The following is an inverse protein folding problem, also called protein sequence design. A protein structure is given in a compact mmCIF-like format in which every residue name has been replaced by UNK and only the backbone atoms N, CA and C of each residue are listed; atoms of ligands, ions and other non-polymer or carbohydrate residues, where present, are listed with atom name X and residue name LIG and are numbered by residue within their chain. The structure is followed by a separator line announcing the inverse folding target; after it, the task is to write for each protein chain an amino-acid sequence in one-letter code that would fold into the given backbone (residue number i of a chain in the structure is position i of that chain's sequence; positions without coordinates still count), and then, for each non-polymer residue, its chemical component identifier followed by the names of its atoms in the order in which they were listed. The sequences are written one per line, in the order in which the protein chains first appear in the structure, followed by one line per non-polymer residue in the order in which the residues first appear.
data_IF_796776438271
#
_entry.id   IF_796776438271
#
_cell.length_a   1.000
_cell.length_b   1.000
_cell.length_c   1.000
_cell.angle_alpha   90.00
_cell.angle_beta   90.00
_cell.angle_gamma   90.00
#
_symmetry.space_group_name_H-M   'P 1'
#
loop_
_entity.id
_entity.type
_entity.pdbx_description
1 polymer ?
#
# COMPACT_ATOMS: atom_id res chain seq x y z
N UNK A 1 -21.04 72.56 -57.17
CA UNK A 1 -20.54 73.60 -56.04
C UNK A 1 -20.85 72.93 -54.93
N UNK A 2 -21.10 71.80 -54.07
CA UNK A 2 -21.90 71.10 -53.07
C UNK A 2 -20.86 70.22 -52.45
N UNK A 3 -19.81 70.74 -51.48
CA UNK A 3 -19.47 69.53 -50.69
C UNK A 3 -19.89 68.60 -49.79
N UNK A 4 -19.76 67.74 -49.49
CA UNK A 4 -20.85 66.77 -47.99
C UNK A 4 -19.65 66.06 -47.31
N UNK A 5 -19.82 66.38 -46.05
CA UNK A 5 -18.61 65.84 -45.51
C UNK A 5 -18.98 64.63 -44.67
N UNK A 6 -18.83 63.44 -45.19
CA UNK A 6 -19.02 62.15 -44.32
C UNK A 6 -18.45 61.91 -43.43
N UNK A 7 -19.38 61.72 -41.76
CA UNK A 7 -18.61 61.94 -40.48
C UNK A 7 -18.59 60.22 -40.34
N UNK A 8 -16.82 59.23 -40.11
CA UNK A 8 -17.22 58.05 -40.00
C UNK A 8 -17.32 57.93 -38.29
N UNK A 9 -18.34 57.23 -37.61
CA UNK A 9 -18.60 56.64 -36.49
C UNK A 9 -17.51 55.92 -36.42
N UNK A 10 -16.50 55.34 -35.85
CA UNK A 10 -15.90 54.31 -35.43
C UNK A 10 -16.52 54.19 -34.16
N UNK A 11 -17.08 53.02 -34.44
CA UNK A 11 -17.67 51.69 -32.95
C UNK A 11 -16.75 51.36 -32.72
N UNK A 12 -16.16 51.52 -31.31
CA UNK A 12 -15.45 50.39 -30.67
C UNK A 12 -16.08 49.42 -29.81
N UNK A 13 -15.98 48.07 -30.40
CA UNK A 13 -16.22 46.79 -30.20
C UNK A 13 -15.67 46.06 -28.89
N UNK A 14 -15.90 46.92 -27.46
CA UNK A 14 -15.42 46.49 -25.89
C UNK A 14 -15.99 44.86 -26.09
N UNK A 15 -14.96 44.09 -26.47
CA UNK A 15 -15.37 42.82 -26.39
C UNK A 15 -15.09 42.09 -24.94
N UNK A 16 -16.48 42.16 -24.50
CA UNK A 16 -16.59 41.52 -22.98
C UNK A 16 -15.89 39.83 -23.01
N UNK A 17 -14.97 40.32 -22.02
CA UNK A 17 -13.98 38.77 -22.33
C UNK A 17 -15.02 38.08 -20.94
N UNK A 18 -15.37 37.11 -21.39
CA UNK A 18 -16.10 35.71 -20.93
C UNK A 18 -15.13 35.52 -19.85
N UNK A 19 -15.37 35.67 -19.02
CA UNK A 19 -14.85 34.82 -17.59
C UNK A 19 -14.73 33.49 -18.31
N UNK A 20 -13.41 32.71 -18.49
CA UNK A 20 -12.94 31.41 -18.68
C UNK A 20 -13.34 30.90 -17.33
N UNK A 21 -14.83 30.08 -17.37
CA UNK A 21 -14.77 28.46 -16.30
C UNK A 21 -13.81 28.15 -16.25
N UNK A 22 -13.46 28.05 -15.43
CA UNK A 22 -11.95 27.28 -15.15
C UNK A 22 -12.67 25.44 -14.58
N UNK A 23 -12.37 25.16 -16.39
CA UNK A 23 -13.34 23.44 -15.89
C UNK A 23 -12.96 22.63 -15.09
N UNK A 24 -13.99 22.13 -13.67
CA UNK A 24 -13.92 21.42 -12.85
C UNK A 24 -12.84 20.09 -12.88
N UNK A 25 -11.63 20.26 -12.56
CA UNK A 25 -10.58 18.97 -12.87
C UNK A 25 -11.77 17.52 -13.06
N UNK A 26 -11.90 16.65 -13.39
CA UNK A 26 -12.28 15.54 -13.42
C UNK A 26 -12.16 14.91 -12.05
N UNK A 27 -13.11 14.05 -11.31
CA UNK A 27 -12.92 13.67 -10.04
C UNK A 27 -11.62 12.83 -10.13
N UNK A 28 -10.58 12.35 -9.23
CA UNK A 28 -9.60 11.66 -8.84
C UNK A 28 -10.38 10.33 -8.73
N UNK A 29 -10.15 8.83 -9.83
CA UNK A 29 -10.69 7.79 -9.18
C UNK A 29 -9.63 7.09 -8.31
N UNK A 30 -10.29 6.20 -7.23
CA UNK A 30 -9.39 5.58 -6.12
C UNK A 30 -10.09 4.25 -6.21
N UNK A 31 -9.83 3.40 -5.09
CA UNK A 31 -10.30 2.18 -4.84
C UNK A 31 -9.40 1.72 -3.45
N UNK A 32 -10.52 0.96 -2.95
CA UNK A 32 -9.77 -0.14 -1.94
C UNK A 32 -9.95 -1.63 -1.98
N UNK A 33 -9.27 -1.74 -1.21
CA UNK A 33 -9.50 -3.94 -1.17
C UNK A 33 -10.26 -4.28 0.38
N UNK A 34 -11.19 -5.05 0.29
CA UNK A 34 -11.78 -5.14 1.40
C UNK A 34 -11.87 -6.74 1.48
N UNK A 35 -11.18 -7.30 3.00
CA UNK A 35 -11.26 -6.75 3.41
C UNK A 35 -9.56 -6.46 3.95
N UNK A 36 -9.23 -5.04 5.24
CA UNK A 36 -8.10 -4.94 5.24
C UNK A 36 -7.84 -3.59 5.70
N UNK A 37 -6.52 -3.22 6.34
CA UNK A 37 -6.29 -2.15 7.29
C UNK A 37 -6.40 -0.52 6.12
N UNK A 38 -6.36 -1.13 4.47
CA UNK A 38 -6.59 -0.03 3.64
C UNK A 38 -7.67 0.42 3.33
N UNK A 39 -8.93 -0.28 3.98
CA UNK A 39 -10.17 0.66 4.03
C UNK A 39 -10.19 1.48 5.50
N UNK A 40 -9.38 1.09 6.09
CA UNK A 40 -9.14 2.13 7.54
C UNK A 40 -8.62 3.79 7.10
N UNK A 41 -7.75 3.67 6.45
CA UNK A 41 -7.11 4.67 5.39
C UNK A 41 -7.43 5.50 4.71
N UNK A 42 -9.03 4.79 3.88
CA UNK A 42 -9.65 5.55 2.68
C UNK A 42 -10.75 6.26 3.75
N UNK A 43 -11.19 5.33 4.90
CA UNK A 43 -12.37 5.65 5.82
C UNK A 43 -12.41 6.93 6.73
N UNK A 44 -11.02 6.88 6.83
CA UNK A 44 -10.69 8.01 7.54
C UNK A 44 -10.33 9.48 6.33
N UNK A 45 -9.41 9.43 5.49
CA UNK A 45 -9.65 10.38 4.67
C UNK A 45 -10.82 10.95 4.67
N UNK A 46 -11.79 10.25 3.86
CA UNK A 46 -13.17 10.91 3.81
C UNK A 46 -14.09 11.07 4.80
N UNK A 47 -13.93 10.64 5.80
CA UNK A 47 -14.37 11.15 7.48
C UNK A 47 -13.77 12.51 8.11
N UNK A 48 -12.77 12.75 7.65
CA UNK A 48 -11.74 13.63 7.93
C UNK A 48 -11.91 14.88 7.29
N UNK A 49 -12.68 14.49 5.68
CA UNK A 49 -12.40 15.77 4.67
C UNK A 49 -10.97 15.88 4.33
N UNK A 50 -9.75 14.96 4.28
CA UNK A 50 -8.87 14.93 3.92
C UNK A 50 -8.51 15.44 2.56
N UNK A 51 -9.04 15.10 1.54
CA UNK A 51 -9.36 15.52 -0.01
C UNK A 51 -9.78 16.67 0.08
N UNK A 52 -11.07 17.62 0.34
CA UNK A 52 -11.47 18.94 0.47
C UNK A 52 -10.53 19.32 0.76
N UNK A 53 -10.15 19.82 2.20
CA UNK A 53 -9.04 20.01 2.89
C UNK A 53 -7.49 20.09 1.66
N UNK A 54 -7.12 19.16 0.91
CA UNK A 54 -6.15 19.26 0.08
C UNK A 54 -6.12 19.59 -1.45
N UNK A 55 -7.14 19.86 -1.44
CA UNK A 55 -8.38 20.01 -2.67
C UNK A 55 -8.04 18.98 -3.74
N UNK A 56 -8.22 18.12 -3.38
CA UNK A 56 -8.14 16.82 -4.03
C UNK A 56 -9.96 16.67 -4.41
N UNK A 57 -10.27 16.34 -5.89
CA UNK A 57 -11.60 16.25 -6.09
C UNK A 57 -11.97 14.40 -6.27
N UNK A 58 -11.61 13.77 -4.79
CA UNK A 58 -12.19 12.40 -5.05
C UNK A 58 -13.76 12.03 -5.73
N UNK A 59 -13.63 10.86 -6.41
CA UNK A 59 -14.72 10.48 -6.41
C UNK A 59 -14.58 9.38 -5.62
N UNK A 60 -16.03 8.70 -5.49
CA UNK A 60 -16.66 7.81 -4.45
C UNK A 60 -15.53 6.63 -4.21
N UNK A 61 -14.59 5.78 -3.48
CA UNK A 61 -13.78 4.75 -3.63
C UNK A 61 -14.90 3.68 -4.05
N UNK A 62 -13.87 3.28 -5.26
CA UNK A 62 -14.60 1.20 -5.45
C UNK A 62 -13.98 0.73 -4.68
N UNK A 63 -14.49 -0.02 -4.01
CA UNK A 63 -14.13 -1.51 -3.08
C UNK A 63 -13.91 -2.57 -4.05
N UNK A 64 -13.01 -3.52 -3.77
CA UNK A 64 -12.34 -4.54 -4.35
C UNK A 64 -12.42 -5.55 -3.50
N UNK A 65 -12.75 -6.75 -3.56
CA UNK A 65 -12.06 -7.86 -2.72
C UNK A 65 -11.39 -9.11 -3.41
N UNK A 66 -11.22 -8.82 -4.66
CA UNK A 66 -10.46 -9.71 -5.42
C UNK A 66 -9.28 -9.17 -5.62
N UNK A 67 -7.69 -9.43 -5.17
CA UNK A 67 -6.41 -8.70 -4.85
C UNK A 67 -6.52 -8.90 -6.99
N UNK A 68 -6.24 -9.84 -7.74
CA UNK A 68 -6.06 -9.62 -9.13
C UNK A 68 -6.82 -8.34 -9.76
N UNK A 69 -8.21 -8.47 -9.27
CA UNK A 69 -9.51 -7.65 -9.98
C UNK A 69 -9.16 -6.30 -10.08
N UNK A 70 -8.50 -6.30 -8.69
CA UNK A 70 -7.81 -4.62 -7.75
C UNK A 70 -6.97 -4.30 -8.84
N UNK A 71 -5.77 -4.67 -9.00
CA UNK A 71 -4.60 -4.70 -9.39
C UNK A 71 -4.87 -4.38 -11.17
N UNK A 72 -5.53 -5.25 -11.75
CA UNK A 72 -5.77 -5.25 -13.29
C UNK A 72 -6.04 -4.10 -13.41
N UNK A 73 -7.62 -3.83 -13.28
CA UNK A 73 -8.13 -2.40 -12.96
C UNK A 73 -7.54 -1.49 -12.78
N UNK A 74 -6.48 -0.95 -12.62
CA UNK A 74 -5.53 -0.55 -12.25
C UNK A 74 -4.59 -0.14 -13.00
N UNK A 75 -4.02 -1.17 -13.52
CA UNK A 75 -3.34 -1.52 -15.02
C UNK A 75 -4.36 -1.29 -16.13
N UNK A 76 -5.19 -1.48 -16.25
CA UNK A 76 -6.04 -0.93 -17.22
C UNK A 76 -6.48 0.60 -17.11
N UNK A 77 -6.38 1.10 -15.84
CA UNK A 77 -6.62 2.46 -16.11
C UNK A 77 -8.22 3.04 -15.51
N UNK A 78 -8.96 2.19 -15.16
CA UNK A 78 -10.19 1.56 -14.67
C UNK A 78 -10.29 2.61 -13.54
N UNK A 79 -9.08 3.34 -12.78
CA UNK A 79 -8.94 4.00 -11.80
C UNK A 79 -7.29 4.58 -11.80
N UNK A 80 -7.33 6.13 -11.02
CA UNK A 80 -5.93 6.44 -11.34
C UNK A 80 -5.66 6.68 -9.86
N UNK A 81 -5.90 6.06 -8.91
CA UNK A 81 -5.01 6.03 -7.33
C UNK A 81 -5.11 5.23 -6.48
N UNK A 82 -4.01 4.02 -6.54
CA UNK A 82 -3.84 2.51 -6.08
C UNK A 82 -3.43 2.61 -4.76
N UNK A 83 -3.98 2.06 -3.54
CA UNK A 83 -2.84 1.44 -2.13
C UNK A 83 -2.91 0.40 -2.70
N UNK A 84 -1.75 0.04 -2.53
CA UNK A 84 -0.95 -1.97 -2.53
C UNK A 84 0.57 -1.70 -2.31
N UNK A 85 1.15 -2.82 -2.45
CA UNK A 85 2.09 -3.52 -2.39
C UNK A 85 2.97 -2.78 -3.50
N UNK A 86 4.28 -2.42 -2.95
CA UNK A 86 4.97 -1.57 -3.53
C UNK A 86 5.76 -2.49 -5.33
N UNK A 87 6.08 -3.77 -4.84
CA UNK A 87 6.58 -4.58 -5.57
C UNK A 87 6.00 -5.55 -6.62
N UNK A 88 4.29 -5.22 -6.49
CA UNK A 88 3.25 -5.31 -7.58
C UNK A 88 3.03 -3.88 -8.31
N UNK A 89 3.68 -2.76 -8.23
CA UNK A 89 3.43 -1.55 -8.76
C UNK A 89 4.81 -1.45 -10.21
N UNK A 90 5.94 -2.05 -9.17
CA UNK A 90 7.43 -2.49 -10.14
C UNK A 90 7.03 -3.39 -10.96
N UNK A 91 6.99 -4.61 -10.84
CA UNK A 91 6.47 -5.33 -11.63
C UNK A 91 5.42 -5.15 -12.61
N UNK A 92 4.53 -4.43 -12.32
CA UNK A 92 3.26 -4.09 -13.27
C UNK A 92 4.04 -2.42 -14.39
N UNK A 93 5.06 -1.89 -13.33
CA UNK A 93 5.77 -1.03 -14.42
C UNK A 93 6.88 -1.55 -15.44
N UNK A 94 7.81 -2.37 -14.39
CA UNK A 94 8.36 -3.49 -15.62
C UNK A 94 7.86 -4.51 -16.65
N UNK A 95 6.84 -4.33 -16.65
CA UNK A 95 5.89 -5.05 -17.94
C UNK A 95 5.13 -4.13 -19.04
N UNK A 96 5.46 -2.89 -18.24
CA UNK A 96 5.04 -1.56 -19.19
C UNK A 96 3.76 -0.87 -19.01
N UNK A 97 3.13 -1.47 -17.76
CA UNK A 97 1.67 -0.71 -17.04
C UNK A 97 2.71 0.81 -17.17
N UNK A 98 1.54 2.04 -17.14
CA UNK A 98 2.24 3.60 -16.95
C UNK A 98 1.88 3.92 -15.60
N UNK A 99 2.65 3.93 -14.44
CA UNK A 99 2.22 3.75 -13.09
C UNK A 99 3.75 4.45 -12.90
N UNK A 100 3.52 5.26 -11.72
CA UNK A 100 4.54 5.94 -10.87
C UNK A 100 4.28 5.79 -9.29
N UNK A 101 5.11 5.50 -8.34
CA UNK A 101 4.73 5.72 -6.56
C UNK A 101 5.00 6.81 -6.47
N UNK A 102 4.07 7.66 -5.53
CA UNK A 102 4.08 8.69 -5.10
C UNK A 102 4.73 8.81 -3.18
N UNK A 103 3.85 7.15 -2.21
CA UNK A 103 4.80 7.29 -1.23
C UNK A 103 4.65 5.94 -1.04
N UNK A 104 5.52 5.72 0.29
CA UNK A 104 5.23 3.94 0.87
C UNK A 104 4.69 4.83 2.10
N UNK A 105 3.76 3.24 3.03
CA UNK A 105 2.68 3.67 4.08
C UNK A 105 2.83 3.42 4.76
N UNK A 106 3.55 1.64 4.66
CA UNK A 106 3.92 0.82 5.89
C UNK A 106 5.08 -0.29 5.38
N UNK A 107 5.34 -0.31 6.42
CA UNK A 107 6.68 -1.54 6.35
C UNK A 107 6.50 -3.45 6.91
N UNK A 108 7.23 -4.07 5.92
CA UNK A 108 7.08 -5.42 6.23
C UNK A 108 7.32 -5.43 7.80
N UNK A 109 7.46 -4.59 9.04
CA UNK A 109 6.89 -5.41 10.33
C UNK A 109 5.75 -5.35 10.33
N UNK A 110 4.18 -5.41 9.67
CA UNK A 110 3.18 -6.31 9.83
C UNK A 110 3.43 -7.35 9.15
N UNK A 111 4.51 -8.07 8.91
CA UNK A 111 4.15 -9.17 7.94
C UNK A 111 4.53 -10.63 8.93
N UNK A 112 4.10 -11.40 9.45
CA UNK A 112 4.98 -12.76 10.41
C UNK A 112 4.35 -14.24 10.39
N UNK A 113 5.86 -14.58 10.73
CA UNK A 113 5.04 -16.22 10.90
C UNK A 113 4.48 -16.26 12.04
N UNK A 114 3.66 -16.74 12.53
CA UNK A 114 3.29 -17.24 13.85
C UNK A 114 3.08 -18.69 14.03
N UNK A 115 3.52 -19.36 15.19
CA UNK A 115 3.54 -20.99 15.79
C UNK A 115 2.74 -20.71 17.40
N UNK A 116 1.56 -21.82 17.01
CA UNK A 116 1.16 -22.52 18.43
C UNK A 116 2.33 -23.48 19.20
N UNK A 117 3.13 -23.70 18.50
CA UNK A 117 3.94 -24.62 19.16
C UNK A 117 5.21 -24.32 19.75
N UNK A 118 5.19 -24.56 21.44
CA UNK A 118 6.07 -23.95 22.33
C UNK A 118 7.51 -24.60 22.30
N UNK A 119 7.69 -25.87 21.38
CA UNK A 119 9.23 -25.86 20.88
C UNK A 119 9.64 -25.28 19.86
N UNK A 120 8.93 -24.85 18.64
CA UNK A 120 9.06 -23.84 17.54
C UNK A 120 9.60 -22.61 18.47
N UNK A 121 10.83 -22.34 18.48
CA UNK A 121 11.88 -21.05 18.83
C UNK A 121 12.27 -19.79 17.82
N UNK A 122 12.68 -20.22 16.51
CA UNK A 122 13.20 -19.59 16.02
C UNK A 122 12.46 -19.93 14.38
N UNK A 123 13.32 -19.85 13.34
CA UNK A 123 12.94 -20.41 11.46
C UNK A 123 13.33 -21.58 11.56
N UNK A 124 14.97 -21.78 12.26
CA UNK A 124 15.46 -23.30 11.91
C UNK A 124 14.69 -24.14 12.47
N UNK A 125 13.72 -23.88 13.42
CA UNK A 125 12.84 -25.34 13.99
C UNK A 125 11.72 -25.47 12.66
N UNK A 126 11.54 -24.58 12.08
CA UNK A 126 10.45 -25.05 10.68
C UNK A 126 11.76 -26.17 9.74
N UNK A 127 12.24 -26.70 9.79
CA UNK A 127 12.69 -27.72 8.91
C UNK A 127 11.95 -28.89 9.44
N UNK A 128 11.29 -29.81 8.23
CA UNK A 128 10.67 -30.68 8.64
C UNK A 128 9.15 -30.64 8.91
N UNK A 129 8.69 -29.19 9.17
CA UNK A 129 7.45 -28.71 9.86
C UNK A 129 6.79 -28.27 8.53
N UNK A 130 5.47 -27.90 8.77
CA UNK A 130 4.77 -27.47 7.91
C UNK A 130 3.50 -26.13 8.56
N UNK A 131 4.18 -25.25 7.48
CA UNK A 131 3.80 -23.60 7.26
C UNK A 131 2.70 -23.25 6.32
N UNK A 132 1.59 -23.04 6.84
CA UNK A 132 0.54 -22.45 6.41
C UNK A 132 0.71 -21.27 5.83
N UNK A 133 0.29 -21.02 4.04
CA UNK A 133 0.67 -19.71 3.99
C UNK A 133 0.06 -19.59 2.25
N UNK A 134 -0.32 -18.30 2.11
CA UNK A 134 -1.28 -18.14 0.79
C UNK A 134 0.34 -17.62 -0.32
N UNK A 135 0.47 -19.26 -1.15
CA UNK A 135 1.57 -18.88 -1.77
C UNK A 135 1.59 -18.11 -2.96
N UNK A 136 0.16 -17.78 -3.76
CA UNK A 136 0.07 -17.46 -4.73
C UNK A 136 0.52 -15.56 -4.34
N UNK A 137 1.01 -15.09 -3.02
CA UNK A 137 0.79 -13.61 -2.73
C UNK A 137 2.58 -13.03 -3.23
N UNK A 138 2.74 -11.89 -3.49
CA UNK A 138 4.30 -11.34 -3.02
C UNK A 138 4.47 -11.63 -1.87
N UNK A 139 4.11 -11.07 -0.88
CA UNK A 139 4.50 -11.52 0.69
C UNK A 139 4.87 -12.74 0.53
N UNK A 140 4.32 -14.48 0.59
CA UNK A 140 4.83 -15.36 0.52
C UNK A 140 6.62 -15.27 -0.24
N UNK A 141 6.58 -15.08 -1.65
CA UNK A 141 7.52 -14.59 -2.11
C UNK A 141 8.31 -14.21 -1.85
N UNK A 142 8.41 -13.17 -1.07
CA UNK A 142 9.59 -11.82 -0.23
C UNK A 142 9.45 -12.85 1.00
N UNK A 143 8.83 -13.00 2.11
CA UNK A 143 9.48 -14.01 3.15
C UNK A 143 10.36 -15.06 2.81
N UNK A 144 9.95 -16.07 1.62
CA UNK A 144 10.64 -16.83 1.22
C UNK A 144 12.31 -16.43 0.92
N UNK A 145 12.30 -15.66 0.27
CA UNK A 145 13.83 -14.92 -0.38
C UNK A 145 14.68 -14.46 0.95
N UNK A 146 13.56 -14.00 2.19
CA UNK A 146 14.51 -13.50 3.15
C UNK A 146 14.81 -14.59 4.06
N UNK A 147 14.07 -15.36 4.92
CA UNK A 147 14.12 -17.15 5.20
C UNK A 147 15.70 -17.34 4.01
N UNK A 148 15.50 -17.53 3.06
CA UNK A 148 16.32 -18.10 2.11
C UNK A 148 17.97 -17.71 2.71
N UNK A 149 17.99 -16.20 2.56
CA UNK A 149 18.84 -15.88 2.31
C UNK A 149 19.43 -15.03 3.54
N UNK A 150 19.03 -15.06 4.68
CA UNK A 150 18.97 -14.64 6.17
C UNK A 150 19.52 -16.35 6.88
N UNK A 151 18.62 -17.31 6.43
CA UNK A 151 18.25 -18.45 7.44
C UNK A 151 19.25 -19.84 6.52
N UNK A 152 19.07 -19.54 5.18
CA UNK A 152 19.80 -20.84 4.40
C UNK A 152 18.09 -22.14 4.37
N UNK A 153 17.09 -21.44 4.56
CA UNK A 153 16.04 -22.52 4.10
C UNK A 153 15.23 -22.11 3.11
N UNK A 154 14.78 -22.94 2.46
CA UNK A 154 14.04 -22.85 1.02
C UNK A 154 12.85 -23.49 1.25
N UNK A 155 11.43 -22.09 1.65
CA UNK A 155 10.25 -22.72 1.58
C UNK A 155 10.01 -23.83 0.82
N UNK A 156 9.22 -24.69 0.61
CA UNK A 156 8.19 -25.39 -0.30
C UNK A 156 9.23 -26.82 -0.70
N UNK A 157 11.12 -26.41 0.26
CA UNK A 157 11.64 -27.65 -0.30
C UNK A 157 12.14 -28.10 1.54
N UNK A 158 12.70 -27.51 2.52
CA UNK A 158 13.04 -27.72 3.84
C UNK A 158 11.96 -27.37 4.95
N UNK A 159 10.92 -26.83 4.18
CA UNK A 159 9.38 -26.83 4.86
C UNK A 159 8.60 -27.01 4.13
N UNK A 160 7.53 -27.79 4.44
CA UNK A 160 6.53 -28.52 3.85
C UNK A 160 5.15 -27.14 4.14
N UNK A 161 5.00 -26.66 2.44
CA UNK A 161 3.70 -26.29 2.33
C UNK A 161 2.31 -26.22 2.70
N UNK A 162 1.17 -25.93 3.14
CA UNK A 162 0.47 -25.95 3.37
C UNK A 162 -0.68 -24.59 2.29
N UNK A 163 -0.54 -24.96 1.18
CA UNK A 163 -1.13 -23.98 0.85
C UNK A 163 -3.00 -23.19 1.38
N UNK A 164 -3.25 -21.78 1.06
CA UNK A 164 -4.00 -21.51 1.57
C UNK A 164 -4.59 -20.07 0.77
N UNK A 165 -6.00 -19.65 0.90
CA UNK A 165 -6.40 -18.47 -0.18
C UNK A 165 -6.14 -17.49 0.25
N UNK A 166 -5.75 -17.47 1.75
CA UNK A 166 -5.71 -15.62 2.13
C UNK A 166 -5.67 -15.88 3.65
N UNK A 167 -4.29 -14.70 4.36
CA UNK A 167 -3.95 -14.86 5.35
C UNK A 167 -4.81 -15.18 6.61
N UNK A 168 -5.71 -14.81 7.04
CA UNK A 168 -6.83 -15.49 8.10
C UNK A 168 -6.67 -16.97 8.28
N UNK A 169 -7.14 -17.79 6.80
CA UNK A 169 -7.08 -19.06 7.07
C UNK A 169 -6.13 -19.87 7.44
N UNK A 170 -4.53 -18.87 7.25
CA UNK A 170 -3.35 -19.55 7.78
C UNK A 170 -3.09 -19.76 9.24
N UNK A 171 -3.62 -18.28 9.81
CA UNK A 171 -3.93 -18.10 11.10
C UNK A 171 -5.24 -19.89 11.79
N UNK A 172 -5.86 -19.31 11.43
CA UNK A 172 -6.99 -20.50 11.47
C UNK A 172 -6.93 -22.10 11.15
N UNK A 173 -5.65 -22.41 10.39
CA UNK A 173 -4.93 -23.53 10.63
C UNK A 173 -3.71 -23.81 11.60
N UNK A 174 -3.42 -23.09 11.69
CA UNK A 174 -2.43 -22.53 13.13
C UNK A 174 -3.29 -22.95 14.77
N UNK A 175 -4.17 -22.29 15.00
CA UNK A 175 -5.20 -22.23 15.83
C UNK A 175 -5.73 -23.63 16.30
N UNK A 176 -6.18 -24.52 15.07
CA UNK A 176 -6.83 -25.41 14.55
C UNK A 176 -5.37 -26.55 15.00
N UNK A 177 -4.64 -26.08 15.27
CA UNK A 177 -3.02 -27.94 15.64
C UNK A 177 -3.05 -28.22 14.03
N UNK A 178 -3.44 -27.93 12.77
CA UNK A 178 -3.30 -28.64 11.68
C UNK A 178 -2.49 -27.78 10.86
N UNK A 179 -1.45 -26.89 11.21
CA UNK A 179 0.07 -26.79 10.90
C UNK A 179 0.78 -25.88 12.06
N UNK A 180 1.88 -26.13 11.93
CA UNK A 180 2.99 -25.83 12.98
C UNK A 180 3.18 -24.58 12.93
N UNK A 181 3.07 -23.94 11.97
CA UNK A 181 3.25 -22.37 11.98
C UNK A 181 1.99 -21.61 10.49
N UNK A 182 2.15 -20.75 10.63
CA UNK A 182 1.14 -19.85 9.38
C UNK A 182 2.28 -18.48 9.14
N UNK A 183 1.89 -18.36 8.09
CA UNK A 183 2.69 -17.13 7.71
C UNK A 183 1.31 -15.85 7.33
N UNK A 184 1.38 -14.74 8.14
CA UNK A 184 0.35 -13.77 7.58
C UNK A 184 0.44 -12.31 7.61
N UNK A 185 -0.37 -11.79 8.00
CA UNK A 185 0.20 -9.67 8.09
C UNK A 185 -1.03 -9.45 8.66
N UNK A 186 -0.50 -8.32 9.14
CA UNK A 186 -2.00 -7.21 9.85
C UNK A 186 -2.70 -6.85 9.05
N UNK A 187 -4.25 -7.13 10.09
CA UNK A 187 -4.69 -7.24 11.31
C UNK A 187 -4.73 -8.59 11.58
N UNK A 188 -5.06 -9.54 10.79
CA UNK A 188 -4.74 -10.91 10.96
C UNK A 188 -4.17 -11.78 12.02
N UNK A 189 -2.76 -11.24 12.03
CA UNK A 189 -2.29 -11.81 12.94
C UNK A 189 -2.25 -11.13 14.22
N UNK A 190 -2.91 -9.97 14.26
CA UNK A 190 -3.51 -9.67 15.96
C UNK A 190 -4.80 -9.79 16.38
N UNK A 191 -5.51 -10.24 15.25
CA UNK A 191 -6.75 -10.96 15.57
C UNK A 191 -6.76 -12.79 15.95
N UNK A 192 -5.65 -13.28 15.49
CA UNK A 192 -5.01 -14.35 16.08
C UNK A 192 -4.58 -14.49 17.56
N UNK A 193 -3.78 -13.33 17.49
CA UNK A 193 -3.10 -13.42 18.99
C UNK A 193 -3.79 -13.10 20.24
N UNK A 194 -5.22 -12.26 19.49
CA UNK A 194 -6.26 -11.78 20.37
C UNK A 194 -7.29 -13.08 21.16
N UNK A 195 -7.21 -13.99 20.30
CA UNK A 195 -8.13 -15.13 20.20
C UNK A 195 -7.55 -16.03 21.14
N UNK A 196 -6.24 -16.36 20.25
CA UNK A 196 -5.16 -17.52 21.22
C UNK A 196 -4.35 -17.32 22.03
N UNK A 197 -4.25 -17.11 23.09
CA UNK A 197 -2.67 -16.90 24.11
C UNK A 197 -1.97 -17.46 23.88
N UNK A 198 -1.68 -18.70 23.06
CA UNK A 198 -0.69 -20.07 22.82
C UNK A 198 0.20 -19.00 21.80
N UNK A 199 -1.00 -18.88 21.11
CA UNK A 199 0.22 -18.11 20.18
C UNK A 199 1.50 -17.21 19.90
N UNK A 200 2.17 -16.92 19.21
CA UNK A 200 3.74 -16.01 19.25
C UNK A 200 4.02 -16.31 18.09
N UNK A 201 4.44 -14.64 17.99
CA UNK A 201 5.23 -14.67 16.67
C UNK A 201 6.92 -15.23 16.69
N UNK A 202 7.18 -16.15 15.90
CA UNK A 202 8.26 -16.89 15.35
C UNK A 202 9.10 -16.06 14.17
N UNK A 203 8.68 -15.23 13.31
CA UNK A 203 9.48 -14.50 12.42
C UNK A 203 8.86 -13.26 12.07
N UNK A 204 9.46 -11.86 12.52
CA UNK A 204 9.10 -10.85 11.27
C UNK A 204 9.60 -10.32 10.26
N UNK A 205 9.12 -10.36 9.33
CA UNK A 205 10.01 -9.97 8.21
C UNK A 205 11.03 -8.43 8.12
N UNK A 206 10.08 -7.18 8.83
CA UNK A 206 10.48 -6.13 8.75
C UNK A 206 11.80 -6.18 9.70
N UNK A 207 11.51 -6.81 10.66
CA UNK A 207 12.86 -6.70 11.62
C UNK A 207 14.27 -7.97 11.27
N UNK A 208 13.59 -8.97 10.62
CA UNK A 208 14.50 -9.34 9.94
C UNK A 208 15.25 -8.89 8.56
N UNK A 209 14.94 -8.03 7.99
CA UNK A 209 15.60 -6.96 6.96
C UNK A 209 16.34 -5.73 7.51
N UNK A 210 15.60 -5.47 8.72
CA UNK A 210 16.68 -4.35 8.89
C UNK A 210 17.32 -4.43 9.75
N UNK A 211 17.63 -5.63 10.67
CA UNK A 211 19.04 -6.50 11.22
C UNK A 211 19.89 -7.21 10.07
N UNK A 212 19.51 -7.35 9.00
CA UNK A 212 20.24 -7.54 8.29
C UNK A 212 20.98 -6.04 7.08
N UNK A 213 20.07 -5.38 7.07
CA UNK A 213 20.86 -4.18 5.84
C UNK A 213 20.93 -2.82 6.75
N UNK A 214 20.32 -2.20 8.25
CA UNK A 214 20.03 -1.58 8.60
C UNK A 214 19.18 -0.54 8.28
N UNK A 215 18.02 -0.86 7.06
CA UNK A 215 17.19 -0.33 6.88
C UNK A 215 15.53 -0.54 6.82
N UNK A 216 14.46 0.26 7.10
CA UNK A 216 12.96 -0.83 6.84
C UNK A 216 12.95 -0.98 5.72
N UNK A 217 11.83 -2.39 5.61
CA UNK A 217 11.56 -2.64 4.09
C UNK A 217 10.21 -2.23 4.26
N UNK A 218 9.93 -1.24 2.79
CA UNK A 218 8.69 -0.45 2.84
C UNK A 218 7.94 -2.10 2.20
N UNK A 219 6.20 -1.78 2.15
CA UNK A 219 5.79 -2.66 1.81
C UNK A 219 4.50 -2.26 0.87
N UNK A 220 3.63 -0.98 1.91
CA UNK A 220 2.22 -1.20 1.00
C UNK A 220 2.90 0.52 0.58
N UNK A 221 2.24 0.97 -0.52
CA UNK A 221 2.35 2.45 -0.80
C UNK A 221 1.34 2.90 -2.11
N UNK A 222 1.33 4.10 -2.14
CA UNK A 222 0.69 4.56 -3.36
C UNK A 222 0.65 4.98 -4.42
N UNK A 223 0.15 4.15 -5.79
CA UNK A 223 0.97 4.59 -6.97
C UNK A 223 -0.45 5.26 -7.88
N UNK A 224 0.38 6.21 -8.74
CA UNK A 224 -0.76 6.97 -9.75
C UNK A 224 -0.48 6.42 -10.73
N UNK A 225 -1.56 6.26 -11.93
CA UNK A 225 -1.25 6.39 -13.33
C UNK A 225 -0.36 7.24 -13.52
N UNK A 226 0.73 7.55 -14.61
CA UNK A 226 1.29 8.14 -15.32
C UNK A 226 0.62 9.35 -15.96
N UNK A 227 -0.13 8.88 -16.01
CA UNK A 227 -1.36 10.14 -17.19
C UNK A 227 -1.62 11.76 -16.25
N UNK A 228 -2.10 10.93 -14.85
CA UNK A 228 -2.31 11.70 -13.73
C UNK A 228 -1.14 12.54 -13.42
N UNK A 229 -0.30 11.88 -13.25
CA UNK A 229 1.26 12.52 -12.66
C UNK A 229 2.11 13.60 -13.80
N UNK A 230 1.56 13.06 -15.03
CA UNK A 230 1.84 14.28 -16.32
C UNK A 230 0.88 15.15 -16.93
N UNK A 231 0.12 15.01 -16.49
CA UNK A 231 -0.97 16.31 -16.90
C UNK A 231 -1.53 16.99 -16.07
N UNK A 232 -1.40 16.14 -14.67
CA UNK A 232 -1.41 17.63 -13.10
C UNK A 232 -0.32 17.18 -12.03
N UNK A 233 0.31 17.74 -12.41
CA UNK A 233 1.43 16.92 -11.35
C UNK A 233 1.21 17.66 -10.02
N UNK A 234 0.49 18.59 -9.86
CA UNK A 234 0.13 19.10 -8.35
C UNK A 234 -1.01 18.48 -8.15
N UNK A 235 -1.76 17.79 -8.47
CA UNK A 235 -2.67 16.70 -8.41
C UNK A 235 -2.46 15.40 -7.60
N UNK A 236 -1.31 15.22 -8.26
CA UNK A 236 -0.55 14.00 -7.48
C UNK A 236 0.35 14.75 -6.10
N UNK A 237 0.50 15.74 -5.85
CA UNK A 237 1.38 16.33 -4.86
C UNK A 237 0.27 16.37 -3.84
N UNK A 238 -0.74 17.07 -3.98
CA UNK A 238 -1.48 16.94 -2.99
C UNK A 238 -2.13 15.57 -2.65
N UNK A 239 -2.49 14.35 -3.80
CA UNK A 239 -2.85 13.44 -3.28
C UNK A 239 -1.86 12.73 -2.11
N UNK A 240 -0.25 12.87 -2.24
CA UNK A 240 0.81 12.74 -1.50
C UNK A 240 0.98 12.97 -0.40
N UNK A 241 0.54 14.40 0.01
CA UNK A 241 0.29 15.42 1.22
C UNK A 241 -0.87 14.74 1.52
N UNK A 242 -2.39 14.50 1.02
CA UNK A 242 -3.51 13.77 1.57
C UNK A 242 -3.12 12.73 2.38
N UNK A 243 -1.87 11.27 2.33
CA UNK A 243 -2.17 10.61 2.21
C UNK A 243 -1.00 10.59 3.88
N UNK A 244 0.33 11.73 3.33
CA UNK A 244 0.86 12.02 4.52
C UNK A 244 0.39 12.32 5.70
N UNK A 245 -1.00 13.47 5.65
CA UNK A 245 -1.73 13.74 6.76
C UNK A 245 -2.28 12.95 7.70
N UNK A 246 -3.14 11.59 6.82
CA UNK A 246 -3.64 10.73 7.17
C UNK A 246 -3.29 9.99 7.86
N UNK A 247 -1.49 9.58 7.64
CA UNK A 247 -1.12 9.03 8.36
C UNK A 247 -0.75 9.29 9.58
N UNK A 248 0.05 10.22 9.36
CA UNK A 248 0.16 11.17 10.98
C UNK A 248 -0.69 11.45 12.03
N UNK A 249 -2.11 11.51 11.33
CA UNK A 249 -3.35 11.51 12.26
C UNK A 249 -3.60 10.48 12.80
N UNK A 250 -3.64 9.50 11.83
CA UNK A 250 -3.74 8.02 12.49
C UNK A 250 -2.48 7.42 13.48
N UNK A 251 -1.50 7.84 13.22
CA UNK A 251 -0.72 7.41 14.51
C UNK A 251 -0.44 8.29 15.68
N UNK A 252 -1.01 9.33 15.61
CA UNK A 252 -0.90 10.10 16.29
C UNK A 252 -2.54 10.10 17.73
N UNK A 253 -2.81 9.52 17.09
CA UNK A 253 -4.41 9.33 17.58
C UNK A 253 -5.22 7.63 17.51
N UNK A 254 -4.36 6.86 17.51
CA UNK A 254 -5.07 5.29 16.52
C UNK A 254 -5.91 5.15 17.07
N UNK A 255 -6.67 5.15 18.65
CA UNK A 255 -7.65 4.52 18.98
C UNK A 255 -8.99 4.94 18.67
N UNK A 256 -8.88 6.91 18.46
CA UNK A 256 -9.84 7.70 17.58
C UNK A 256 -9.57 7.35 16.30
N UNK A 257 -8.52 7.55 15.48
CA UNK A 257 -8.77 6.88 13.77
C UNK A 257 -9.78 5.54 13.73
N UNK A 258 -9.17 4.87 14.72
CA UNK A 258 -10.03 3.75 14.46
C UNK A 258 -11.64 3.98 14.96
N UNK A 259 -11.99 4.22 15.72
CA UNK A 259 -13.57 4.67 16.62
C UNK A 259 -13.97 5.66 15.02
N UNK A 260 -13.26 6.49 14.32
CA UNK A 260 -14.24 7.21 13.25
C UNK A 260 -14.16 6.09 11.82
N UNK A 261 -12.72 5.44 11.69
CA UNK A 261 -12.99 5.01 10.37
C UNK A 261 -12.72 3.72 10.03
N UNK A 262 -12.91 2.58 10.82
CA UNK A 262 -12.20 1.31 11.58
C UNK A 262 -13.45 0.63 11.18
N UNK A 263 -14.53 0.78 11.10
CA UNK A 263 -15.96 -0.03 10.94
C UNK A 263 -15.89 -0.37 9.39
N UNK A 264 -16.15 -1.41 8.85
CA UNK A 264 -15.89 -1.96 7.51
C UNK A 264 -14.82 -2.34 6.79
N UNK A 265 -13.86 -2.32 8.05
CA UNK A 265 -12.58 -2.95 7.47
C UNK A 265 -12.04 -4.66 7.31
N UNK A 266 -13.32 -5.60 8.03
CA UNK A 266 -13.69 -6.59 8.46
C UNK A 266 -13.11 -7.30 9.36
N UNK A 267 -12.27 -6.06 10.45
CA UNK A 267 -12.08 -6.66 11.94
C UNK A 267 -12.84 -5.44 12.85
N UNK A 268 -12.50 -6.41 13.81
CA UNK A 268 -12.89 -5.38 14.88
C UNK A 268 -12.32 -3.85 15.09
N UNK A 269 -12.82 -3.02 15.95
CA UNK A 269 -11.93 -1.89 16.37
C UNK A 269 -10.91 -2.33 17.21
N UNK A 270 -11.06 -3.00 17.93
CA UNK A 270 -10.10 -3.77 19.20
C UNK A 270 -8.99 -4.10 18.50
N UNK A 271 -8.89 -4.85 18.10
CA UNK A 271 -7.81 -5.13 16.93
C UNK A 271 -7.10 -4.37 16.02
N UNK A 272 -7.96 -3.44 15.75
CA UNK A 272 -6.94 -2.83 14.11
C UNK A 272 -6.63 -1.73 15.31
N UNK A 273 -6.96 -1.57 16.43
CA UNK A 273 -6.52 -0.37 17.62
C UNK A 273 -4.99 -1.23 18.13
N UNK A 274 -5.04 -2.46 18.87
CA UNK A 274 -4.30 -3.27 19.21
C UNK A 274 -2.83 -3.84 18.06
N UNK A 275 -3.25 -3.52 16.80
CA UNK A 275 -2.51 -3.60 15.66
C UNK A 275 -1.65 -2.49 15.59
N UNK A 276 -2.39 -1.49 15.56
CA UNK A 276 -1.77 0.15 15.81
C UNK A 276 -0.48 0.22 16.65
N UNK A 277 -1.49 0.09 17.62
CA UNK A 277 -0.59 0.52 19.45
C UNK A 277 0.40 0.01 19.56
N UNK A 278 0.51 -1.65 19.45
CA UNK A 278 1.45 -2.51 19.89
C UNK A 278 2.48 -2.28 18.22
N UNK A 279 2.65 -1.54 17.17
CA UNK A 279 3.45 -1.12 16.88
C UNK A 279 3.56 -2.57 15.07
N UNK A 280 2.78 -3.22 15.43
CA UNK A 280 2.60 -4.69 14.67
C UNK A 280 2.15 -4.09 13.12
N UNK A 281 1.03 -3.38 13.29
CA UNK A 281 0.64 -2.57 11.85
C UNK A 281 1.45 -1.22 12.31
N UNK A 282 2.18 -0.91 11.15
CA UNK A 282 3.12 0.54 11.31
C UNK A 282 2.88 1.24 10.26
N UNK A 283 2.05 2.52 10.21
CA UNK A 283 2.32 3.31 9.19
C UNK A 283 3.52 4.33 9.19
N UNK A 284 3.89 4.29 8.27
CA UNK A 284 5.24 4.66 8.16
C UNK A 284 5.32 5.49 6.58
N UNK A 285 5.47 7.08 6.68
CA UNK A 285 5.22 7.49 5.57
C UNK A 285 6.37 8.16 4.71
N UNK A 286 6.86 7.48 3.61
CA UNK A 286 8.29 7.61 2.88
C UNK A 286 7.82 8.62 1.23
N UNK A 287 8.23 9.61 1.30
CA UNK A 287 7.47 10.59 0.26
C UNK A 287 8.64 10.13 -1.29
N UNK A 288 8.57 9.64 -2.48
CA UNK A 288 9.12 9.11 -3.19
C UNK A 288 9.99 10.54 -3.75
N UNK A 289 9.28 11.92 -3.31
CA UNK A 289 10.19 13.68 -3.95
C UNK A 289 11.52 13.21 -2.64
N UNK A 290 11.37 12.80 -1.84
CA UNK A 290 12.55 12.77 -1.00
C UNK A 290 13.92 11.45 -1.15
N UNK A 291 15.11 11.98 -1.44
CA UNK A 291 16.05 11.10 -1.61
C UNK A 291 16.11 9.98 -0.67
N UNK A 292 15.68 9.73 0.71
CA UNK A 292 15.82 8.85 1.01
C UNK A 292 14.67 7.73 1.01
N UNK A 293 13.41 8.38 0.81
CA UNK A 293 12.17 7.03 0.40
C UNK A 293 12.85 6.55 -0.69
N UNK A 294 13.07 6.98 -1.92
CA UNK A 294 13.59 6.56 -3.28
C UNK A 294 14.81 5.00 -2.63
N UNK A 295 15.83 5.81 -2.23
CA UNK A 295 16.56 4.93 -1.68
C UNK A 295 16.37 3.88 -1.12
N UNK A 296 15.28 3.68 -0.33
CA UNK A 296 14.58 2.51 0.67
C UNK A 296 14.49 1.85 -0.56
N UNK A 297 13.18 2.38 -1.21
CA UNK A 297 12.89 1.46 -2.45
C UNK A 297 13.76 1.18 -3.36
N UNK A 298 14.67 1.43 -3.76
CA UNK A 298 15.73 1.05 -4.53
C UNK A 298 16.18 -0.11 -4.15
N UNK A 299 17.23 -0.16 -2.93
CA UNK A 299 17.70 -0.82 -2.06
C UNK A 299 16.86 -2.14 -1.93
N UNK A 300 15.33 -2.14 -1.39
CA UNK A 300 14.42 -3.26 -1.59
C UNK A 300 14.13 -3.76 -2.81
N UNK A 301 14.07 -2.88 -4.09
CA UNK A 301 14.11 -3.71 -5.54
C UNK A 301 15.58 -4.26 -5.48
N UNK A 302 16.37 -3.59 -4.82
CA UNK A 302 17.79 -4.78 -5.27
C UNK A 302 18.01 -6.31 -4.61
N UNK A 303 17.34 -6.21 -3.32
CA UNK A 303 17.16 -7.52 -2.80
C UNK A 303 16.08 -8.17 -3.35
N UNK A 304 14.94 -7.67 -3.65
CA UNK A 304 13.45 -8.32 -4.71
C UNK A 304 14.53 -8.89 -5.86
N UNK A 305 15.18 -8.15 -6.98
CA UNK A 305 15.75 -8.61 -8.05
C UNK A 305 17.04 -9.63 -7.89
N UNK A 306 17.57 -9.35 -7.16
CA UNK A 306 18.51 -11.09 -6.91
C UNK A 306 18.04 -11.92 -6.53
N UNK A 307 16.92 -11.96 -5.68
CA UNK A 307 16.14 -12.88 -4.84
C UNK A 307 15.15 -13.82 -6.64
N UNK A 308 15.58 -12.82 -7.52
CA UNK A 308 14.40 -13.67 -9.04
C UNK A 308 12.62 -13.06 -8.79
N UNK A 309 12.40 -11.90 -7.96
CA UNK A 309 11.08 -11.60 -7.30
C UNK A 309 10.80 -10.01 -8.17
N UNK A 310 11.77 -9.76 -8.89
CA UNK A 310 11.61 -8.62 -10.02
C UNK A 310 12.18 -8.89 -10.88
N UNK A 311 12.32 -8.38 -12.35
CA UNK A 311 13.40 -8.53 -13.71
C UNK A 311 14.52 -8.12 -13.54
N UNK A 312 14.52 -6.73 -12.59
CA UNK A 312 15.71 -5.32 -12.34
C UNK A 312 15.44 -4.95 -11.36
N UNK A 313 16.27 -4.33 -10.55
CA UNK A 313 15.73 -2.98 -9.34
C UNK A 313 14.90 -1.76 -10.37
N UNK A 314 14.38 -1.01 -9.21
CA UNK A 314 13.31 -0.02 -9.89
C UNK A 314 14.41 0.77 -9.93
N UNK A 315 14.07 1.92 -11.43
CA UNK A 315 14.86 3.08 -11.36
C UNK A 315 13.83 4.08 -11.50
N UNK A 316 14.47 5.16 -11.52
CA UNK A 316 14.07 6.67 -11.60
C UNK A 316 12.50 7.06 -12.08
N UNK A 317 11.97 6.43 -12.92
CA UNK A 317 11.02 6.04 -13.53
C UNK A 317 10.21 5.64 -13.38
N UNK A 318 10.27 5.22 -12.09
CA UNK A 318 9.47 4.38 -11.04
C UNK A 318 8.52 5.50 -10.08
N UNK A 319 9.17 6.54 -9.93
CA UNK A 319 9.33 7.79 -8.29
C UNK A 319 8.56 9.18 -9.21
N UNK A 320 7.21 8.92 -8.58
CA UNK A 320 6.96 10.08 -9.11
C UNK A 320 7.69 11.67 -7.78
N UNK A 321 8.86 11.95 -9.11
CA UNK A 321 9.48 13.53 -7.88
C UNK A 321 8.82 14.22 -7.38
N UNK A 322 8.03 14.93 -7.99
CA UNK A 322 7.33 16.36 -8.46
C UNK A 322 6.80 16.67 -7.39
#
# INVERSE_FOLDING_TARGET
MGASFGAALAGGAAGLATPAFAQAAAPVRWASLAPGFTILVVQYILAQKLAEKHGVPLAPPTQYTAVSTYYNDFAAGNYDVCIGSWDTFASRQQAGVPIEMLCSITTADMIYIVTGDPALKDVAGLKGRTLAAAQSTGTFRMVAALIKELNGIELGKDVTIQGVDNPAAAMTLVMANRAEAGLSWEPNVTAALMRDSKLKPLFNAGEAYRKATSLDLPYFGVAVRRELAEKSPDMAKRVRAMFEECLQRINAAPKEAVAIAGQNSGFSPEVLAEAITSRRLRFQFGSMASAQGRSEIVKASEFLARNGLLQRPVDDAFFFKG
#
